data_IF_981576084837
#
_entry.id   IF_981576084837
#
_cell.length_a   1.000
_cell.length_b   1.000
_cell.length_c   1.000
_cell.angle_alpha   90.00
_cell.angle_beta   90.00
_cell.angle_gamma   90.00
#
_symmetry.space_group_name_H-M   'P 1'
#
loop_
_entity.id
_entity.type
_entity.pdbx_description
1 polymer ?
#
# COMPACT_ATOMS: atom_id res chain seq x y z
N UNK A 1 -42.40 -21.82 -29.76
CA UNK A 1 -40.58 -21.52 -30.22
C UNK A 1 -40.48 -20.10 -29.34
N UNK A 2 -41.42 -19.22 -28.58
CA UNK A 2 -41.40 -18.13 -27.65
C UNK A 2 -41.17 -18.67 -26.48
N UNK A 3 -41.74 -20.01 -25.79
CA UNK A 3 -41.98 -20.40 -24.38
C UNK A 3 -40.57 -21.11 -24.00
N UNK A 4 -39.94 -21.65 -25.06
CA UNK A 4 -38.47 -22.35 -24.23
C UNK A 4 -37.44 -21.62 -24.13
N UNK A 5 -37.60 -19.90 -24.56
CA UNK A 5 -36.15 -18.85 -24.74
C UNK A 5 -36.75 -17.86 -23.82
N UNK A 6 -37.89 -17.97 -23.17
CA UNK A 6 -38.20 -17.37 -21.52
C UNK A 6 -37.72 -18.44 -20.40
N UNK A 7 -37.90 -19.79 -20.86
CA UNK A 7 -37.57 -20.42 -19.38
C UNK A 7 -36.00 -20.52 -19.32
N UNK A 8 -35.53 -20.34 -20.12
CA UNK A 8 -33.75 -20.62 -20.27
C UNK A 8 -33.34 -19.19 -19.48
N UNK A 9 -33.85 -18.18 -20.14
CA UNK A 9 -33.29 -16.84 -19.79
C UNK A 9 -34.07 -16.83 -18.15
N UNK A 10 -34.86 -17.21 -17.83
CA UNK A 10 -35.67 -17.57 -16.18
C UNK A 10 -34.46 -17.92 -15.19
N UNK A 11 -34.36 -18.92 -16.14
CA UNK A 11 -33.11 -19.99 -15.12
C UNK A 11 -31.73 -19.49 -14.81
N UNK A 12 -31.37 -18.69 -16.38
CA UNK A 12 -30.02 -18.46 -16.26
C UNK A 12 -30.21 -16.88 -15.17
N UNK A 13 -30.66 -16.49 -15.26
CA UNK A 13 -31.33 -15.13 -14.24
C UNK A 13 -31.25 -15.84 -12.96
N UNK A 14 -32.17 -16.47 -12.57
CA UNK A 14 -32.47 -17.62 -11.43
C UNK A 14 -30.79 -17.88 -10.81
N UNK A 15 -30.09 -18.50 -11.69
CA UNK A 15 -28.74 -19.28 -11.49
C UNK A 15 -28.35 -18.23 -11.22
N UNK A 16 -28.05 -17.13 -11.71
CA UNK A 16 -26.90 -16.04 -11.77
C UNK A 16 -27.59 -15.05 -10.50
N UNK A 17 -28.62 -14.96 -9.62
CA UNK A 17 -29.68 -14.55 -9.06
C UNK A 17 -29.28 -15.50 -7.49
N UNK A 18 -29.19 -16.35 -7.95
CA UNK A 18 -28.89 -17.29 -6.62
C UNK A 18 -27.44 -17.49 -6.39
N UNK A 19 -26.13 -17.12 -7.55
CA UNK A 19 -25.43 -17.25 -7.73
C UNK A 19 -24.66 -15.69 -6.49
N UNK A 20 -25.77 -14.66 -6.68
CA UNK A 20 -25.11 -13.70 -5.85
C UNK A 20 -25.85 -13.73 -4.20
N UNK A 21 -26.97 -14.73 -4.05
CA UNK A 21 -27.52 -15.30 -3.28
C UNK A 21 -26.71 -15.84 -1.90
N UNK A 22 -26.27 -17.07 -2.28
CA UNK A 22 -25.27 -18.11 -1.90
C UNK A 22 -23.73 -17.50 -1.61
N UNK A 23 -23.39 -16.58 -0.79
CA UNK A 23 -21.97 -16.71 -0.79
C UNK A 23 -20.96 -17.73 -1.09
N UNK A 24 -20.80 -17.53 -2.51
CA UNK A 24 -19.70 -18.29 -2.69
C UNK A 24 -18.10 -17.83 -2.25
N UNK A 25 -17.34 -19.14 -1.75
CA UNK A 25 -15.81 -18.75 -1.72
C UNK A 25 -15.55 -18.34 -2.88
N UNK A 26 -14.92 -17.05 -2.89
CA UNK A 26 -13.97 -17.29 -3.90
C UNK A 26 -12.18 -17.15 -3.74
N UNK A 27 -11.48 -17.58 -4.40
CA UNK A 27 -9.66 -17.49 -4.41
C UNK A 27 -9.60 -15.52 -4.80
N UNK A 28 -8.41 -15.19 -3.67
CA UNK A 28 -8.22 -13.82 -3.04
C UNK A 28 -6.66 -13.67 -3.33
N UNK A 29 -6.07 -13.33 -4.02
CA UNK A 29 -4.69 -12.40 -3.76
C UNK A 29 -4.75 -11.62 -3.01
N UNK A 30 -4.27 -10.78 -2.30
CA UNK A 30 -3.94 -10.07 -1.11
C UNK A 30 -2.15 -9.58 -1.05
N UNK A 31 -2.50 -8.42 -0.21
CA UNK A 31 -0.94 -7.97 0.55
C UNK A 31 -1.99 -7.58 1.92
N UNK A 32 -1.48 -8.14 3.11
CA UNK A 32 -1.64 -7.84 4.50
C UNK A 32 -0.96 -6.77 4.68
N UNK A 33 -1.90 -5.25 4.90
CA UNK A 33 -1.61 -4.35 5.50
C UNK A 33 -1.05 -4.03 6.62
N UNK A 34 -2.52 -4.61 7.68
CA UNK A 34 -2.19 -4.43 9.39
C UNK A 34 -2.71 -5.70 9.72
N UNK A 35 -2.64 -6.18 11.20
CA UNK A 35 -2.95 -7.07 12.16
C UNK A 35 -3.13 -6.49 13.54
N UNK A 36 -4.70 -6.89 13.93
CA UNK A 36 -4.54 -6.74 15.32
C UNK A 36 -5.50 -7.75 15.99
N UNK A 37 -4.69 -8.15 17.52
CA UNK A 37 -4.62 -9.25 18.40
C UNK A 37 -6.54 -8.87 18.21
N UNK A 38 -7.23 -9.91 18.28
CA UNK A 38 -8.30 -9.82 18.87
C UNK A 38 -8.71 -11.03 19.63
N UNK A 39 -9.15 -10.90 21.43
CA UNK A 39 -8.66 -12.01 21.79
C UNK A 39 -7.38 -12.92 22.36
N UNK A 40 -7.82 -13.98 22.20
CA UNK A 40 -6.32 -15.01 23.11
C UNK A 40 -5.90 -15.85 21.66
N UNK A 41 -6.85 -16.08 21.04
CA UNK A 41 -6.19 -17.18 19.85
C UNK A 41 -6.72 -16.40 18.37
N UNK A 42 -7.44 -15.38 18.13
CA UNK A 42 -7.31 -13.98 17.24
C UNK A 42 -7.08 -12.87 16.71
N UNK A 43 -6.73 -13.02 15.27
CA UNK A 43 -6.28 -11.86 14.97
C UNK A 43 -7.67 -10.89 13.65
N UNK A 44 -7.27 -9.89 13.81
CA UNK A 44 -8.17 -9.33 12.70
C UNK A 44 -6.93 -8.82 11.48
N UNK A 45 -7.06 -9.28 10.54
CA UNK A 45 -5.90 -8.49 9.01
C UNK A 45 -6.37 -8.29 8.56
N UNK A 46 -6.36 -6.69 8.43
CA UNK A 46 -6.70 -5.82 6.88
C UNK A 46 -5.73 -6.05 5.83
N UNK A 47 -6.19 -6.67 4.83
CA UNK A 47 -5.32 -6.94 3.51
C UNK A 47 -6.25 -5.81 2.09
N UNK A 48 -4.96 -5.76 1.13
CA UNK A 48 -5.40 -5.36 -0.09
C UNK A 48 -5.60 -6.02 -0.81
N UNK A 49 -6.53 -6.08 -0.80
CA UNK A 49 -6.95 -7.85 -2.25
C UNK A 49 -7.00 -6.89 -3.63
N UNK A 50 -6.71 -7.78 -4.56
CA UNK A 50 -6.60 -7.58 -5.92
C UNK A 50 -7.61 -7.19 -6.78
N UNK A 51 -8.71 -8.08 -6.12
CA UNK A 51 -10.17 -7.87 -6.75
C UNK A 51 -11.35 -7.07 -5.81
N UNK A 52 -11.18 -6.56 -4.99
CA UNK A 52 -12.10 -6.30 -4.05
C UNK A 52 -11.61 -5.00 -3.08
N UNK A 53 -10.00 -4.61 -3.27
CA UNK A 53 -9.82 -3.34 -2.44
C UNK A 53 -9.59 -3.66 -0.92
N UNK A 54 -9.26 -2.54 -0.15
CA UNK A 54 -8.84 -3.29 1.59
C UNK A 54 -10.52 -4.07 2.03
N UNK A 55 -10.04 -4.93 2.68
CA UNK A 55 -11.16 -6.08 3.42
C UNK A 55 -10.58 -6.44 4.64
N UNK A 56 -11.85 -6.94 5.96
CA UNK A 56 -10.50 -6.93 6.88
C UNK A 56 -11.45 -8.94 7.34
N UNK A 57 -9.91 -9.53 7.69
CA UNK A 57 -10.87 -10.78 7.95
C UNK A 57 -10.24 -11.20 8.80
N UNK A 58 -11.27 -11.95 9.95
CA UNK A 58 -11.06 -12.69 10.97
C UNK A 58 -10.47 -14.06 11.05
N UNK A 59 -9.08 -14.35 11.55
CA UNK A 59 -8.28 -15.48 11.51
C UNK A 59 -8.01 -15.72 12.56
N UNK A 60 -7.77 -17.12 12.72
CA UNK A 60 -7.11 -18.29 14.07
C UNK A 60 -5.62 -18.59 14.09
N UNK A 61 -4.76 -17.72 15.41
CA UNK A 61 -3.99 -18.43 15.17
C UNK A 61 -3.79 -19.75 15.80
N UNK A 62 -3.44 -20.16 14.71
CA UNK A 62 -3.02 -21.96 15.41
C UNK A 62 -1.80 -22.04 15.14
N UNK A 63 -1.23 -22.23 16.71
CA UNK A 63 0.37 -22.66 17.46
C UNK A 63 0.12 -24.22 16.61
N UNK A 64 0.43 -25.00 15.57
CA UNK A 64 0.95 -26.31 15.07
C UNK A 64 2.00 -26.61 16.18
N UNK A 65 2.23 -27.88 16.61
CA UNK A 65 3.21 -28.77 17.52
C UNK A 65 4.41 -29.00 16.21
N UNK A 66 3.96 -29.15 14.93
CA UNK A 66 4.32 -29.46 13.95
C UNK A 66 4.77 -29.00 12.13
N UNK A 67 3.74 -27.79 12.29
CA UNK A 67 4.07 -27.11 10.85
C UNK A 67 4.12 -25.63 11.43
N UNK A 68 4.58 -24.87 10.38
CA UNK A 68 4.70 -23.33 10.34
C UNK A 68 3.70 -22.86 11.12
N UNK A 69 3.69 -21.98 12.52
CA UNK A 69 2.28 -21.42 12.42
C UNK A 69 1.45 -20.16 11.49
N UNK A 70 0.74 -20.32 11.58
CA UNK A 70 -0.35 -19.59 10.28
C UNK A 70 -0.43 -18.28 10.78
N UNK A 71 0.47 -17.97 11.42
CA UNK A 71 0.22 -16.47 12.43
C UNK A 71 1.58 -15.88 10.99
N UNK A 72 2.66 -16.21 10.33
CA UNK A 72 3.32 -16.01 9.49
C UNK A 72 2.93 -15.73 8.00
N UNK A 73 1.96 -16.03 7.75
CA UNK A 73 0.89 -15.27 6.67
C UNK A 73 0.72 -13.91 7.17
N UNK A 74 0.25 -13.56 8.49
CA UNK A 74 -0.24 -12.35 8.69
C UNK A 74 0.70 -11.28 8.41
N UNK A 75 2.02 -11.19 9.09
CA UNK A 75 2.68 -10.13 9.23
C UNK A 75 2.46 -9.33 7.89
N UNK A 76 2.73 -8.19 8.53
CA UNK A 76 2.71 -6.90 7.17
C UNK A 76 3.32 -7.18 6.21
N UNK A 77 2.89 -6.94 4.93
CA UNK A 77 3.23 -6.64 3.83
C UNK A 77 3.22 -8.47 3.12
N UNK A 78 3.42 -9.39 4.07
CA UNK A 78 2.83 -10.61 3.35
C UNK A 78 1.82 -10.70 1.90
N UNK A 79 2.52 -11.32 0.85
CA UNK A 79 1.63 -11.73 -0.07
C UNK A 79 0.76 -13.23 -0.20
N UNK A 80 -0.38 -13.23 0.07
CA UNK A 80 -1.33 -14.10 0.81
C UNK A 80 -2.55 -14.34 -0.50
N UNK A 81 -2.46 -16.19 -0.88
CA UNK A 81 -3.74 -16.36 -1.90
C UNK A 81 -4.43 -17.01 -0.76
N UNK A 82 -5.74 -16.68 -0.83
CA UNK A 82 -6.76 -17.35 0.30
C UNK A 82 -8.29 -17.51 0.02
N UNK A 83 -8.79 -18.62 -0.15
CA UNK A 83 -10.12 -18.59 0.02
C UNK A 83 -11.08 -17.80 0.89
N UNK A 84 -11.74 -16.97 0.62
CA UNK A 84 -13.04 -16.51 1.41
C UNK A 84 -14.49 -16.12 1.00
N UNK A 85 -15.46 -16.03 1.39
CA UNK A 85 -16.90 -15.57 1.05
C UNK A 85 -16.97 -14.14 1.66
N UNK A 86 -17.24 -13.53 0.59
CA UNK A 86 -16.99 -11.75 0.94
C UNK A 86 -18.45 -11.26 0.44
N UNK A 87 -19.03 -11.33 1.49
CA UNK A 87 -20.80 -10.47 1.29
C UNK A 87 -20.70 -9.32 1.54
N UNK A 88 -21.28 -8.56 0.94
CA UNK A 88 -21.76 -7.14 0.60
C UNK A 88 -21.96 -6.72 2.19
N UNK A 89 -23.04 -7.22 2.97
CA UNK A 89 -23.61 -7.06 3.70
C UNK A 89 -23.95 -7.42 4.94
N UNK A 90 -22.90 -8.69 5.53
CA UNK A 90 -22.05 -9.50 6.35
C UNK A 90 -22.07 -8.51 7.63
N UNK A 91 -22.47 -8.50 9.13
CA UNK A 91 -22.25 -8.05 9.88
C UNK A 91 -21.10 -8.79 10.82
N UNK A 92 -20.30 -10.05 9.80
CA UNK A 92 -19.16 -10.78 10.51
C UNK A 92 -18.13 -10.91 9.40
N UNK A 93 -17.31 -10.23 10.37
CA UNK A 93 -16.23 -10.75 9.35
C UNK A 93 -15.63 -12.26 8.76
N UNK A 94 -15.57 -12.00 7.55
CA UNK A 94 -15.14 -13.37 6.53
C UNK A 94 -14.10 -14.03 6.94
N UNK A 95 -14.01 -15.60 6.99
CA UNK A 95 -12.58 -16.18 7.58
C UNK A 95 -12.49 -16.70 6.37
N UNK A 96 -10.78 -16.49 6.16
CA UNK A 96 -10.24 -16.95 5.35
C UNK A 96 -9.68 -18.55 5.64
N UNK A 97 -9.63 -19.55 4.40
CA UNK A 97 -9.62 -20.82 4.17
C UNK A 97 -8.42 -20.67 3.12
N UNK A 98 -7.68 -22.14 3.70
CA UNK A 98 -6.66 -22.62 2.20
C UNK A 98 -5.58 -21.75 1.96
N UNK A 99 -4.94 -20.45 3.16
CA UNK A 99 -4.07 -19.39 2.95
C UNK A 99 -2.95 -20.06 2.36
N UNK A 100 -2.09 -19.56 1.64
CA UNK A 100 -0.66 -19.72 1.43
C UNK A 100 -0.06 -18.26 0.94
N UNK A 101 1.17 -18.45 0.96
CA UNK A 101 1.96 -17.05 0.39
C UNK A 101 2.03 -17.91 -1.25
N UNK A 102 1.56 -16.76 -2.04
CA UNK A 102 2.17 -16.64 -3.31
C UNK A 102 3.34 -15.74 -3.78
N UNK A 103 4.34 -15.31 -3.06
CA UNK A 103 5.18 -14.75 -2.95
C UNK A 103 6.47 -14.82 -1.80
N UNK A 104 7.60 -15.29 -1.50
CA UNK A 104 7.73 -15.86 -0.15
C UNK A 104 9.40 -14.74 -0.55
N UNK A 105 9.19 -13.51 0.31
CA UNK A 105 10.32 -13.13 0.56
C UNK A 105 12.00 -13.54 0.56
N UNK A 106 12.83 -13.61 -0.18
CA UNK A 106 14.17 -13.55 -0.09
C UNK A 106 15.01 -13.06 0.33
N UNK A 107 14.83 -11.48 0.98
CA UNK A 107 15.94 -10.93 1.31
C UNK A 107 15.45 -9.87 2.38
N UNK A 108 13.78 -9.40 1.83
CA UNK A 108 13.41 -8.34 2.56
C UNK A 108 13.00 -8.01 4.22
N UNK A 109 13.06 -10.11 4.49
CA UNK A 109 12.59 -9.80 6.12
C UNK A 109 13.75 -10.01 6.72
N UNK A 110 14.88 -10.56 6.14
CA UNK A 110 16.87 -11.15 7.01
C UNK A 110 17.48 -9.41 6.50
N UNK A 111 17.24 -8.84 6.02
CA UNK A 111 17.97 -7.77 5.74
C UNK A 111 17.53 -6.44 6.93
N UNK A 112 18.26 -6.13 7.56
CA UNK A 112 17.51 -5.07 8.86
C UNK A 112 16.95 -3.60 7.91
N UNK A 113 17.88 -2.95 7.16
CA UNK A 113 17.62 -1.71 5.86
C UNK A 113 16.72 -2.33 5.58
N UNK A 114 16.35 -3.52 4.82
CA UNK A 114 14.78 -3.42 3.93
C UNK A 114 13.97 -3.48 5.21
N UNK A 115 13.87 -4.47 5.89
CA UNK A 115 13.05 -5.00 6.86
C UNK A 115 12.43 -3.31 7.63
N UNK A 116 13.23 -2.10 7.59
CA UNK A 116 12.98 -0.96 8.67
C UNK A 116 12.04 -0.41 7.21
N UNK A 117 12.34 -0.16 6.44
CA UNK A 117 11.85 0.30 5.26
C UNK A 117 10.42 -0.49 5.04
N UNK A 118 10.23 -2.16 5.08
CA UNK A 118 9.06 -2.43 5.06
C UNK A 118 8.02 -2.19 6.11
N UNK A 119 8.73 -2.30 7.72
CA UNK A 119 7.74 -1.77 8.39
C UNK A 119 7.34 -0.26 8.17
N UNK A 120 7.89 0.79 7.88
CA UNK A 120 7.25 2.16 7.21
C UNK A 120 6.49 2.11 5.97
N UNK A 121 6.81 1.25 5.51
CA UNK A 121 5.40 0.88 4.21
C UNK A 121 4.72 0.34 4.34
N UNK A 122 4.42 -0.77 5.51
CA UNK A 122 3.21 -0.88 5.76
C UNK A 122 2.28 -0.35 6.39
N UNK A 123 3.14 0.78 7.31
CA UNK A 123 2.30 1.92 8.43
C UNK A 123 1.62 2.91 7.05
N UNK A 124 2.32 3.55 6.00
CA UNK A 124 2.26 4.20 5.17
C UNK A 124 0.79 3.78 4.31
N UNK A 125 1.28 2.50 3.59
CA UNK A 125 0.00 1.88 3.10
C UNK A 125 -0.82 1.77 4.44
N UNK A 126 -1.22 1.24 5.41
CA UNK A 126 -2.48 1.19 5.90
C UNK A 126 -2.76 2.25 6.25
N UNK A 127 -2.24 3.71 6.19
CA UNK A 127 -2.52 4.86 6.41
C UNK A 127 -3.32 5.50 4.84
N UNK A 128 -2.24 5.29 3.74
CA UNK A 128 -3.28 5.79 2.61
C UNK A 128 -4.27 5.01 2.28
N UNK A 129 -4.43 3.91 2.37
CA UNK A 129 -5.43 2.88 1.61
C UNK A 129 -6.75 2.75 2.93
N UNK A 130 -6.86 3.50 3.55
CA UNK A 130 -8.47 3.30 4.39
C UNK A 130 -8.96 3.46 3.92
N UNK A 131 -10.11 3.54 2.84
CA UNK A 131 -11.24 3.49 2.19
C UNK A 131 -11.01 3.12 0.68
N UNK A 132 -9.86 2.26 0.50
CA UNK A 132 -9.74 1.93 -0.93
C UNK A 132 -10.71 1.20 -1.20
N UNK A 133 -10.75 1.20 -2.40
CA UNK A 133 -11.77 0.01 -3.13
C UNK A 133 -10.98 -0.54 -4.14
N UNK A 134 -11.39 -1.63 -4.64
CA UNK A 134 -10.72 -2.18 -5.73
C UNK A 134 -10.11 -1.50 -7.20
N UNK A 135 -8.76 -1.52 -7.04
CA UNK A 135 -7.71 -0.79 -7.54
C UNK A 135 -6.45 -1.62 -8.55
N UNK A 136 -6.91 -2.33 -9.59
CA UNK A 136 -5.89 -3.44 -10.01
C UNK A 136 -4.30 -2.84 -10.34
N UNK A 137 -4.16 -1.57 -10.72
CA UNK A 137 -3.29 -0.74 -11.25
C UNK A 137 -2.69 -0.66 -10.04
N UNK A 138 -3.45 0.55 -8.85
CA UNK A 138 -2.78 0.42 -7.88
C UNK A 138 -2.30 -1.06 -6.86
N UNK A 139 -2.87 -2.20 -6.84
CA UNK A 139 -2.28 -3.30 -6.41
C UNK A 139 -1.28 -3.60 -7.10
N UNK A 140 -0.82 -3.66 -7.95
CA UNK A 140 0.27 -3.98 -8.84
C UNK A 140 1.54 -3.20 -8.78
N UNK A 141 1.36 -2.06 -8.65
CA UNK A 141 2.36 -1.45 -8.34
C UNK A 141 2.69 -1.82 -6.73
N UNK A 142 2.11 -1.56 -5.83
CA UNK A 142 2.82 -2.24 -4.50
C UNK A 142 2.97 -3.96 -4.53
N UNK A 143 2.15 -4.71 -5.47
CA UNK A 143 3.38 -6.08 -5.21
C UNK A 143 4.68 -5.84 -6.34
N UNK A 144 4.60 -5.25 -7.53
CA UNK A 144 5.81 -5.69 -8.15
C UNK A 144 7.04 -4.33 -7.30
N UNK A 145 6.99 -3.34 -6.64
CA UNK A 145 7.29 -2.26 -5.71
C UNK A 145 7.88 -3.34 -4.72
N UNK A 146 7.30 -3.78 -4.28
CA UNK A 146 7.86 -4.81 -2.97
C UNK A 146 8.38 -5.87 -3.49
N UNK A 147 8.28 -6.66 -4.91
CA UNK A 147 9.37 -7.76 -5.20
C UNK A 147 10.70 -6.68 -5.50
N UNK A 148 10.24 -5.79 -6.34
CA UNK A 148 12.12 -5.20 -6.34
C UNK A 148 12.58 -4.93 -5.42
N UNK A 149 12.55 -4.37 -4.38
CA UNK A 149 12.55 -3.72 -2.95
C UNK A 149 13.51 -5.49 -2.32
N UNK A 150 12.65 -6.48 -2.54
CA UNK A 150 13.43 -7.56 -1.91
C UNK A 150 14.00 -8.53 -3.11
N UNK A 151 14.44 -7.65 -4.16
CA UNK A 151 15.38 -8.68 -5.64
C UNK A 151 16.59 -7.99 -5.05
N UNK A 152 16.06 -6.42 -4.73
CA UNK A 152 17.34 -5.28 -5.17
C UNK A 152 18.84 -5.57 -4.27
N UNK A 153 19.94 -5.34 -4.47
CA UNK A 153 21.28 -5.81 -3.75
C UNK A 153 21.69 -3.67 -3.98
N UNK A 154 21.53 -2.90 -4.62
CA UNK A 154 22.24 -1.89 -4.78
C UNK A 154 22.06 -1.17 -3.62
N UNK A 155 22.82 -0.52 -2.66
CA UNK A 155 22.27 0.03 -1.50
C UNK A 155 22.14 1.75 -1.46
N UNK A 156 22.50 2.07 -2.80
CA UNK A 156 21.88 3.63 -3.18
C UNK A 156 20.29 3.29 -3.38
N UNK A 157 19.97 2.99 -4.37
CA UNK A 157 18.86 2.09 -4.33
C UNK A 157 17.93 1.75 -3.35
N UNK A 158 18.45 0.79 -2.74
CA UNK A 158 17.94 0.31 -1.32
C UNK A 158 17.43 1.75 -0.52
N UNK A 159 18.83 2.70 0.05
CA UNK A 159 18.58 4.05 0.63
C UNK A 159 17.15 4.38 -0.02
N UNK A 160 17.24 4.94 -1.46
CA UNK A 160 15.91 5.77 -1.81
C UNK A 160 14.86 5.06 -2.17
N UNK A 161 14.38 4.07 -2.17
CA UNK A 161 13.20 3.16 -2.09
C UNK A 161 12.23 3.77 -1.84
N UNK A 162 12.15 4.28 -0.25
CA UNK A 162 10.75 4.62 -0.14
C UNK A 162 10.48 6.01 -0.07
N UNK A 163 11.11 7.15 -0.71
CA UNK A 163 10.67 8.38 -1.45
C UNK A 163 10.14 8.10 -2.59
N UNK A 164 11.18 6.60 -3.62
CA UNK A 164 10.32 6.71 -4.80
C UNK A 164 9.24 6.45 -4.93
N UNK A 165 9.12 5.24 -3.79
CA UNK A 165 7.87 4.80 -3.51
C UNK A 165 6.05 5.98 -3.41
N UNK A 166 6.84 6.97 -2.44
CA UNK A 166 5.87 7.55 -2.16
C UNK A 166 5.70 8.68 -3.51
N UNK A 167 6.82 9.24 -3.94
CA UNK A 167 6.09 10.39 -5.10
C UNK A 167 5.48 9.55 -6.05
N UNK A 168 5.50 8.18 -6.61
CA UNK A 168 4.91 7.53 -7.56
C UNK A 168 3.50 7.13 -6.94
N UNK A 169 2.96 6.71 -5.66
CA UNK A 169 1.83 6.73 -5.07
C UNK A 169 1.34 7.37 -4.72
N UNK A 170 1.55 8.83 -4.93
CA UNK A 170 0.78 10.09 -4.94
C UNK A 170 -0.12 9.93 -6.67
N UNK A 171 0.15 9.50 -7.40
CA UNK A 171 -0.84 9.06 -8.65
C UNK A 171 -1.73 8.53 -8.18
N UNK A 172 -1.52 7.34 -7.75
CA UNK A 172 -2.60 6.44 -7.56
C UNK A 172 -4.27 6.81 -6.55
N UNK A 173 -3.17 7.84 -5.38
CA UNK A 173 -4.37 8.65 -4.30
C UNK A 173 -4.78 9.54 -5.12
N UNK A 174 -4.50 10.16 -6.26
CA UNK A 174 -5.03 11.11 -6.70
C UNK A 174 -4.53 12.55 -6.59
N UNK A 175 -3.21 12.32 -5.43
CA UNK A 175 -2.53 13.51 -5.10
C UNK A 175 -1.41 14.18 -5.85
N UNK A 176 -0.98 13.73 -6.91
CA UNK A 176 0.20 13.83 -7.54
C UNK A 176 0.19 15.36 -7.62
N UNK A 177 1.65 15.83 -7.81
CA UNK A 177 1.51 17.58 -7.69
C UNK A 177 1.71 17.75 -9.19
N UNK A 178 1.42 18.87 -9.22
CA UNK A 178 1.33 19.74 -10.88
C UNK A 178 3.18 20.27 -10.87
N UNK A 179 3.97 19.82 -11.53
CA UNK A 179 5.14 20.13 -11.32
C UNK A 179 5.26 21.16 -13.11
N UNK A 180 4.09 21.65 -13.02
CA UNK A 180 4.31 23.26 -14.27
C UNK A 180 4.97 24.09 -14.03
N UNK A 181 5.37 25.01 -14.89
CA UNK A 181 5.31 26.32 -14.94
C UNK A 181 6.63 26.24 -13.50
N UNK A 182 7.76 25.52 -13.02
CA UNK A 182 8.48 25.65 -12.16
C UNK A 182 9.07 26.94 -11.75
N UNK A 183 9.07 27.40 -10.69
CA UNK A 183 9.38 28.42 -10.17
C UNK A 183 10.02 28.62 -8.40
N UNK A 184 10.27 29.60 -7.95
CA UNK A 184 10.79 29.41 -6.67
C UNK A 184 9.94 29.20 -5.50
N UNK A 185 9.01 28.87 -6.00
CA UNK A 185 7.93 28.92 -4.48
C UNK A 185 7.27 27.40 -5.06
N UNK A 186 6.98 26.56 -4.59
CA UNK A 186 6.10 25.45 -4.32
C UNK A 186 5.14 25.64 -3.19
N UNK A 187 3.48 25.53 -3.66
CA UNK A 187 2.53 25.49 -2.61
C UNK A 187 2.38 24.17 -2.41
N UNK A 188 2.91 23.88 -1.18
CA UNK A 188 2.16 22.28 -0.79
C UNK A 188 0.80 22.11 -0.79
N UNK A 189 0.03 22.99 -0.24
CA UNK A 189 -1.53 23.19 -0.26
C UNK A 189 -2.11 22.86 -1.58
N UNK A 190 -1.68 23.76 -2.55
CA UNK A 190 -2.45 24.11 -3.96
C UNK A 190 -1.28 23.09 -4.79
N UNK A 191 -0.51 22.06 -4.25
CA UNK A 191 0.30 21.07 -4.95
C UNK A 191 1.19 21.38 -6.32
N UNK A 192 1.32 23.10 -6.73
CA UNK A 192 1.90 23.36 -7.50
C UNK A 192 2.89 24.56 -7.41
N UNK A 193 3.27 25.07 -8.44
CA UNK A 193 4.12 26.40 -8.39
C UNK A 193 3.31 27.75 -8.18
N UNK A 194 3.66 28.56 -7.41
CA UNK A 194 3.38 29.80 -6.92
C UNK A 194 4.77 31.18 -7.72
N UNK A 195 4.08 31.84 -8.55
CA UNK A 195 5.07 33.02 -8.95
C UNK A 195 5.27 33.41 -7.99
N UNK A 196 4.88 34.04 -6.58
CA UNK A 196 5.31 34.68 -5.81
C UNK A 196 4.84 34.19 -4.34
N UNK A 197 5.37 34.23 -3.13
CA UNK A 197 5.27 33.34 -1.92
C UNK A 197 3.88 33.08 -1.19
N UNK A 198 3.61 31.85 -1.50
CA UNK A 198 2.33 31.86 0.10
C UNK A 198 2.35 32.33 0.99
N UNK A 199 1.20 33.09 1.25
CA UNK A 199 0.77 33.59 2.72
C UNK A 199 1.07 32.48 3.95
N UNK A 200 1.24 31.44 3.76
CA UNK A 200 1.13 30.09 4.91
C UNK A 200 2.66 29.86 5.08
N UNK A 201 2.93 28.74 5.81
CA UNK A 201 3.70 28.09 6.26
C UNK A 201 4.20 26.55 5.48
N UNK A 202 3.43 26.25 4.83
CA UNK A 202 3.32 25.41 3.62
C UNK A 202 3.63 25.37 2.24
N UNK A 203 5.32 25.70 2.77
CA UNK A 203 6.02 26.44 0.80
C UNK A 203 7.38 25.44 1.26
N UNK A 204 7.72 25.03 -0.20
CA UNK A 204 8.85 24.95 -0.56
C UNK A 204 9.67 26.19 -1.00
N UNK A 205 10.96 26.23 -0.67
CA UNK A 205 11.33 28.15 -1.54
C UNK A 205 12.86 27.15 -2.04
N UNK A 206 13.22 27.98 -3.05
CA UNK A 206 14.19 27.95 -3.71
C UNK A 206 14.71 26.20 -4.29
N UNK A 207 16.11 26.21 -3.58
CA UNK A 207 16.73 24.75 -4.46
C UNK A 207 15.47 23.75 -3.82
N UNK A 208 14.95 23.68 -2.73
CA UNK A 208 14.21 22.88 -2.65
C UNK A 208 12.71 22.69 -3.59
N UNK A 209 12.16 23.66 -4.25
CA UNK A 209 11.23 23.81 -4.94
C UNK A 209 11.95 23.31 -5.76
N UNK A 210 12.88 23.62 -6.75
CA UNK A 210 13.29 23.81 -8.03
C UNK A 210 13.57 22.08 -8.29
N UNK A 211 14.07 21.59 -7.58
CA UNK A 211 14.73 19.67 -7.43
C UNK A 211 13.37 19.34 -7.21
N UNK A 212 12.08 18.95 -7.50
CA UNK A 212 11.02 18.61 -7.19
C UNK A 212 11.17 17.74 -8.73
N UNK A 213 10.66 18.40 -9.86
CA UNK A 213 10.52 17.77 -10.88
C UNK A 213 11.16 16.96 -11.22
N UNK A 214 12.65 17.37 -10.88
CA UNK A 214 14.10 15.86 -10.39
C UNK A 214 13.36 14.68 -10.28
N UNK A 215 13.13 14.88 -8.48
CA UNK A 215 12.35 13.64 -7.74
C UNK A 215 11.97 13.30 -8.02
N UNK A 216 10.65 13.40 -8.52
CA UNK A 216 9.63 13.23 -8.80
C UNK A 216 9.31 12.44 -10.76
N UNK A 217 10.42 12.53 -11.51
CA UNK A 217 11.14 11.75 -12.38
C UNK A 217 11.82 10.64 -11.69
N UNK A 218 12.36 9.93 -10.86
CA UNK A 218 13.21 9.14 -10.49
C UNK A 218 12.20 7.63 -10.48
N UNK A 219 13.26 6.77 -10.76
CA UNK A 219 12.38 5.61 -10.78
C UNK A 219 13.24 4.17 -10.53
N UNK A 220 12.32 3.39 -10.10
CA UNK A 220 13.39 2.53 -9.50
C UNK A 220 14.58 2.40 -10.17
N UNK A 221 14.50 2.06 -11.74
CA UNK A 221 15.89 1.86 -12.48
C UNK A 221 16.81 3.31 -12.16
N UNK A 222 16.62 4.40 -12.27
CA UNK A 222 16.87 5.41 -11.91
C UNK A 222 17.31 6.12 -10.60
N UNK A 223 17.14 5.68 -9.43
CA UNK A 223 17.04 6.47 -8.16
C UNK A 223 18.28 5.94 -7.47
N UNK A 224 19.43 4.96 -8.03
CA UNK A 224 20.64 5.07 -7.63
C UNK A 224 21.53 5.93 -8.30
N UNK A 225 21.20 7.01 -9.06
CA UNK A 225 21.89 8.41 -9.35
C UNK A 225 21.77 9.48 -8.27
N UNK A 226 20.42 8.98 -7.64
CA UNK A 226 20.61 10.52 -6.56
C UNK A 226 21.25 10.45 -5.42
N UNK A 227 22.12 10.95 -5.69
CA UNK A 227 23.62 10.71 -4.18
C UNK A 227 22.86 11.91 -2.91
N UNK A 228 21.81 11.17 -2.62
CA UNK A 228 20.92 12.31 -1.13
C UNK A 228 22.35 11.79 -0.19
N UNK A 229 22.39 12.55 0.74
CA UNK A 229 22.98 12.41 2.19
C UNK A 229 21.87 11.98 3.05
N UNK A 230 22.09 11.68 3.94
CA UNK A 230 21.04 10.96 4.86
C UNK A 230 20.65 12.17 5.49
N UNK A 231 20.82 13.33 5.59
CA UNK A 231 19.61 14.90 6.00
C UNK A 231 19.07 14.86 4.69
N UNK A 232 19.15 15.02 3.79
CA UNK A 232 18.94 15.28 2.87
C UNK A 232 17.45 14.37 2.12
N UNK A 233 17.75 12.68 2.65
CA UNK A 233 16.85 12.30 2.85
C UNK A 233 15.54 12.29 3.35
N UNK A 234 15.99 12.45 4.95
CA UNK A 234 15.01 12.50 5.51
C UNK A 234 14.45 13.99 5.70
N UNK A 235 14.97 15.05 5.39
CA UNK A 235 14.14 15.96 5.19
C UNK A 235 13.07 15.75 3.83
N UNK A 236 13.57 15.42 2.33
CA UNK A 236 12.72 15.01 1.91
C UNK A 236 11.69 13.54 1.90
N UNK A 237 11.58 13.05 3.20
CA UNK A 237 10.63 11.82 3.36
C UNK A 237 9.52 12.72 4.55
N UNK A 238 10.35 14.09 4.98
CA UNK A 238 9.20 14.78 6.16
C UNK A 238 8.45 15.73 5.35
N UNK A 239 9.03 16.50 4.32
CA UNK A 239 8.40 16.79 3.16
C UNK A 239 7.26 15.86 2.57
N UNK A 240 7.67 14.80 1.97
CA UNK A 240 6.98 14.15 1.19
C UNK A 240 5.47 13.21 2.41
N UNK A 241 5.46 13.67 3.28
CA UNK A 241 4.97 12.96 4.55
C UNK A 241 3.54 13.99 4.80
N UNK A 242 4.61 15.22 4.96
CA UNK A 242 3.22 16.47 5.55
C UNK A 242 3.04 17.06 4.23
N UNK A 243 2.90 16.78 2.71
CA UNK A 243 1.95 16.84 1.45
C UNK A 243 1.11 15.67 1.69
N UNK A 244 1.72 14.55 2.12
CA UNK A 244 0.59 13.42 2.40
C UNK A 244 -0.25 13.83 3.21
N UNK A 245 -0.50 14.15 4.59
CA UNK A 245 -0.96 15.17 5.47
C UNK A 245 -2.02 16.03 5.33
N UNK A 246 -1.64 16.82 4.14
CA UNK A 246 -2.25 18.07 3.61
C UNK A 246 -2.94 17.71 2.85
N UNK A 247 -3.30 16.71 1.99
CA UNK A 247 -4.01 16.39 0.78
C UNK A 247 -4.77 14.75 1.19
N UNK A 248 -4.66 13.89 2.16
CA UNK A 248 -5.42 13.63 2.71
C UNK A 248 -5.87 13.44 4.21
N UNK A 249 -7.39 13.74 4.15
CA UNK A 249 -7.87 13.91 5.23
C UNK A 249 -7.68 12.64 6.12
N UNK A 250 -7.83 12.78 7.27
CA UNK A 250 -7.26 11.93 8.75
C UNK A 250 -6.22 11.33 8.05
N UNK A 251 -5.21 11.76 7.10
CA UNK A 251 -3.90 10.88 7.36
C UNK A 251 -2.74 11.03 8.64
N UNK A 252 -2.44 9.92 9.48
CA UNK A 252 -1.92 9.98 10.31
C UNK A 252 -0.54 10.43 10.60
N UNK A 253 0.05 10.56 11.91
CA UNK A 253 1.67 10.91 12.02
C UNK A 253 2.33 9.43 11.96
N UNK A 254 2.76 9.33 11.17
CA UNK A 254 3.65 7.84 11.09
C UNK A 254 4.94 7.70 12.18
N UNK A 255 4.43 6.79 12.86
CA UNK A 255 5.95 6.43 14.03
C UNK A 255 7.05 6.10 13.39
N UNK A 256 7.00 4.77 12.24
CA UNK A 256 7.92 4.28 11.74
C UNK A 256 9.16 4.87 10.83
N UNK A 257 9.01 6.62 10.73
CA UNK A 257 9.95 7.67 9.97
C UNK A 257 10.64 7.55 11.21
N UNK A 258 10.85 7.86 12.59
CA UNK A 258 11.74 7.32 13.59
C UNK A 258 12.79 6.27 13.39
N UNK A 259 11.96 5.15 13.48
CA UNK A 259 12.79 3.55 13.16
C UNK A 259 13.79 3.78 11.42
N UNK A 260 13.20 4.21 10.64
CA UNK A 260 14.08 4.91 9.78
C UNK A 260 15.29 5.77 9.80
N UNK A 261 15.17 6.71 10.26
CA UNK A 261 15.96 7.95 10.84
C UNK A 261 17.03 7.00 11.82
N UNK A 262 16.70 5.97 12.42
CA UNK A 262 17.77 5.42 13.78
C UNK A 262 18.62 4.64 12.76
N UNK A 263 17.47 3.76 11.53
CA UNK A 263 18.54 2.23 10.82
C UNK A 263 19.61 3.58 9.38
N UNK A 264 19.15 4.06 9.32
CA UNK A 264 20.13 5.13 8.23
C UNK A 264 20.82 6.19 9.03
N UNK A 265 21.13 5.99 10.40
CA UNK A 265 22.30 6.70 11.17
C UNK A 265 23.51 6.40 11.20
#
# INVERSE_FOLDING_TARGET
MFSFIYSVKMTTFALFYHKISNGMNETLRGIVIKTVKYGDSSLIADVFTESHGRCSFMTKIVRAKRNASTATFWYPLSMIEFTADIKANSSRLPRPLDIRSYYCYSDLTFSPVKSSIALFLAEFISAALREEKANAPLYKYIESSLQWLDATTDPASIANFHLVFLMHMSRFVGIYPNLENVSQYFDMQAGSYALMRPFHSNVLEGAEALCLPTLFRLSYSTMHVAKFTRSERMRALRVLNDYYRLHMPGFPTLKSIEVLHEMFS
#
